data_IF_574253560581
#
_entry.id   IF_574253560581
#
_cell.length_a   1.000
_cell.length_b   1.000
_cell.length_c   1.000
_cell.angle_alpha   90.00
_cell.angle_beta   90.00
_cell.angle_gamma   90.00
#
_symmetry.space_group_name_H-M   'P 1'
#
loop_
_entity.id
_entity.type
_entity.pdbx_description
1 polymer ?
#
# COMPACT_ATOMS: atom_id res chain seq x y z
N UNK A 1 2.06 -27.36 2.79
CA UNK A 1 2.28 -26.71 3.81
C UNK A 1 1.37 -25.11 3.98
N UNK A 2 -0.19 -24.87 3.73
CA UNK A 2 -0.54 -23.39 3.74
C UNK A 2 0.08 -22.50 4.43
N UNK A 3 1.08 -21.34 3.70
CA UNK A 3 1.52 -20.51 4.78
C UNK A 3 -0.26 -19.60 5.02
N UNK A 4 -0.44 -19.82 6.70
CA UNK A 4 -1.41 -18.98 7.13
C UNK A 4 -1.25 -17.56 6.99
N UNK A 5 -2.09 -16.67 6.03
CA UNK A 5 -1.77 -15.07 6.05
C UNK A 5 -2.47 -14.30 6.84
N UNK A 6 -1.86 -13.38 7.22
CA UNK A 6 -2.05 -12.53 8.37
C UNK A 6 -2.93 -11.50 7.90
N UNK A 7 -3.80 -11.58 8.58
CA UNK A 7 -5.10 -10.40 8.55
C UNK A 7 -4.87 -9.41 9.65
N UNK A 8 -5.23 -7.96 9.07
CA UNK A 8 -5.02 -7.05 10.20
C UNK A 8 -6.28 -5.87 10.02
N UNK A 9 -6.97 -5.34 10.59
CA UNK A 9 -8.25 -5.06 10.26
C UNK A 9 -7.80 -3.24 11.54
N UNK A 10 -8.18 -2.70 10.61
CA UNK A 10 -7.80 -1.12 11.34
C UNK A 10 -9.26 -0.76 11.40
N UNK A 11 -9.36 -0.06 12.33
CA UNK A 11 -10.77 1.02 12.92
C UNK A 11 -10.30 2.60 12.32
N UNK A 12 -9.49 3.12 12.19
CA UNK A 12 -9.67 4.11 11.48
C UNK A 12 -8.37 4.21 9.92
N UNK A 13 -8.49 5.17 9.65
CA UNK A 13 -7.84 5.50 7.76
C UNK A 13 -5.77 5.85 8.28
N UNK A 14 -6.26 6.68 9.88
CA UNK A 14 -4.96 7.14 10.47
C UNK A 14 -4.23 6.12 10.82
N UNK A 15 -4.98 5.42 11.89
CA UNK A 15 -4.26 3.93 11.99
C UNK A 15 -3.77 3.23 11.07
N UNK A 16 -3.90 3.15 10.02
CA UNK A 16 -2.99 2.37 8.96
C UNK A 16 -2.42 3.39 8.38
N UNK A 17 -2.21 4.82 7.89
CA UNK A 17 -1.14 5.50 7.33
C UNK A 17 -0.04 5.35 8.37
N UNK A 18 -0.17 5.28 9.75
CA UNK A 18 1.05 5.28 10.66
C UNK A 18 1.43 3.88 10.60
N UNK A 19 0.56 3.30 10.35
CA UNK A 19 1.26 1.28 10.10
C UNK A 19 1.68 0.91 8.63
N UNK A 20 1.51 2.24 7.70
CA UNK A 20 2.21 1.90 6.32
C UNK A 20 3.35 3.00 6.48
N UNK A 21 3.81 3.79 7.02
CA UNK A 21 4.35 4.78 7.36
C UNK A 21 5.84 4.06 7.88
N UNK A 22 5.08 3.23 8.79
CA UNK A 22 6.01 2.47 10.13
C UNK A 22 6.76 1.10 9.21
N UNK A 23 5.87 0.42 8.85
CA UNK A 23 6.64 -0.66 7.50
C UNK A 23 6.98 -0.07 6.19
N UNK A 24 7.21 1.46 5.83
CA UNK A 24 7.75 1.72 4.66
C UNK A 24 9.71 2.41 5.23
N UNK A 25 9.76 3.06 6.39
CA UNK A 25 10.56 3.49 6.93
C UNK A 25 11.56 2.40 7.42
N UNK A 26 10.78 1.56 7.88
CA UNK A 26 11.81 -0.05 8.54
C UNK A 26 11.63 -1.15 7.48
N UNK A 27 11.44 -1.24 6.51
CA UNK A 27 11.83 -1.50 4.90
C UNK A 27 10.86 -3.49 5.46
N UNK A 28 9.95 -3.86 6.42
CA UNK A 28 9.37 -4.35 6.55
C UNK A 28 8.74 -4.93 5.70
N UNK A 29 7.71 -4.61 4.62
CA UNK A 29 6.89 -4.72 3.76
C UNK A 29 7.79 -5.41 2.48
N UNK A 30 9.32 -5.39 2.62
CA UNK A 30 9.89 -5.68 1.50
C UNK A 30 10.87 -7.16 1.77
N UNK A 31 10.36 -7.37 3.27
CA UNK A 31 11.30 -8.72 3.79
C UNK A 31 9.84 -9.57 3.46
N UNK A 32 8.49 -9.41 4.13
CA UNK A 32 7.28 -9.66 3.47
C UNK A 32 6.66 -9.43 2.65
N UNK A 33 6.90 -9.56 1.25
CA UNK A 33 5.67 -9.48 0.21
C UNK A 33 4.80 -10.18 0.10
N UNK A 34 3.72 -9.61 0.36
CA UNK A 34 2.26 -10.14 0.11
C UNK A 34 1.58 -11.02 0.93
N UNK A 35 2.13 -11.51 2.22
CA UNK A 35 1.41 -12.13 3.26
C UNK A 35 0.57 -11.30 4.31
N UNK A 36 0.12 -10.40 4.39
CA UNK A 36 -1.01 -9.18 4.98
C UNK A 36 -1.87 -8.65 4.04
N UNK A 37 -3.51 -9.04 4.32
CA UNK A 37 -4.57 -8.82 4.34
C UNK A 37 -5.06 -7.76 5.27
N UNK A 38 -4.78 -6.75 4.48
CA UNK A 38 -5.32 -5.41 5.47
C UNK A 38 -6.70 -5.17 4.95
N UNK A 39 -7.67 -4.59 5.79
CA UNK A 39 -8.57 -3.75 5.93
C UNK A 39 -8.79 -2.93 6.59
N UNK A 40 -9.82 -1.82 6.12
CA UNK A 40 -9.77 -0.77 6.76
C UNK A 40 -11.32 -0.32 6.46
N UNK A 41 -11.55 -0.24 8.08
CA UNK A 41 -13.31 -0.14 8.37
C UNK A 41 -14.28 -1.24 7.58
N UNK A 42 -13.45 -2.21 7.38
CA UNK A 42 -14.36 -3.52 6.71
C UNK A 42 -14.06 -3.76 4.99
N UNK A 43 -13.41 -2.67 4.37
CA UNK A 43 -12.93 -2.54 3.57
C UNK A 43 -11.33 -3.23 3.08
N UNK A 44 -11.33 -4.20 2.15
CA UNK A 44 -10.07 -4.87 2.10
C UNK A 44 -9.25 -3.92 1.27
N UNK A 45 -8.04 -3.49 1.62
CA UNK A 45 -7.17 -2.03 1.09
C UNK A 45 -5.73 -3.11 0.71
N UNK A 46 -5.57 -3.48 -0.60
CA UNK A 46 -4.20 -3.76 -0.91
C UNK A 46 -2.63 -3.05 -0.64
N UNK A 47 -1.98 -3.00 -0.26
CA UNK A 47 -0.72 -2.37 0.21
C UNK A 47 0.10 -1.94 -1.40
N UNK A 48 0.35 -0.99 -1.66
CA UNK A 48 1.21 -0.76 -2.97
C UNK A 48 2.56 -0.54 -2.46
N UNK A 49 3.44 -1.66 -2.64
CA UNK A 49 5.09 -0.91 -2.19
C UNK A 49 5.74 -0.42 -3.15
N UNK A 50 5.25 -0.70 -4.55
CA UNK A 50 5.53 0.28 -5.78
C UNK A 50 5.32 1.69 -5.83
N UNK A 51 6.43 2.44 -5.60
CA UNK A 51 5.62 3.73 -6.52
C UNK A 51 4.95 3.40 -7.98
N UNK A 52 3.97 3.93 -7.81
CA UNK A 52 3.37 3.94 -9.40
C UNK A 52 4.16 4.66 -10.14
N UNK A 53 4.44 4.13 -11.51
CA UNK A 53 5.73 4.71 -12.32
C UNK A 53 4.48 6.13 -12.42
N UNK A 54 4.99 7.05 -12.91
CA UNK A 54 4.72 8.71 -12.79
C UNK A 54 4.38 8.30 -14.50
N UNK A 55 3.33 8.68 -15.01
CA UNK A 55 3.10 8.20 -16.48
C UNK A 55 3.27 9.94 -16.59
N UNK A 56 4.14 10.31 -17.78
CA UNK A 56 4.54 11.40 -18.04
C UNK A 56 3.32 12.25 -18.46
N UNK A 57 2.39 13.02 -17.89
CA UNK A 57 1.39 14.17 -18.88
C UNK A 57 1.98 14.76 -19.73
N UNK A 58 2.07 14.52 -21.32
CA UNK A 58 2.34 14.83 -22.18
C UNK A 58 1.78 16.03 -22.33
N UNK A 59 2.16 16.98 -21.75
CA UNK A 59 1.61 18.66 -21.79
C UNK A 59 1.80 18.61 -23.74
N UNK A 60 0.87 18.58 -23.52
CA UNK A 60 -0.02 18.67 -25.19
C UNK A 60 0.46 20.28 -25.64
N UNK A 61 1.42 20.61 -26.51
CA UNK A 61 1.55 22.15 -26.41
C UNK A 61 0.60 22.31 -27.61
N UNK A 62 -0.44 23.07 -27.68
CA UNK A 62 -1.23 23.87 -28.34
C UNK A 62 -0.25 24.74 -28.79
N UNK A 63 0.52 24.63 -30.43
CA UNK A 63 1.00 25.53 -31.27
C UNK A 63 0.16 26.52 -31.96
N UNK A 64 -0.15 27.89 -31.41
CA UNK A 64 -0.96 28.83 -32.23
C UNK A 64 -0.41 28.81 -33.34
#
# INVERSE_FOLDING_TARGET
MGRKRKVMRFKSKEAYLRWLRYGHATKVFEKTPGHVTVYIRGKRHRVKHVRPKRKRRKRRVRKR
#
